data_IF_026769721381
#
_entry.id   IF_026769721381
#
_cell.length_a   1.000
_cell.length_b   1.000
_cell.length_c   1.000
_cell.angle_alpha   90.00
_cell.angle_beta   90.00
_cell.angle_gamma   90.00
#
_symmetry.space_group_name_H-M   'P 1'
#
loop_
_entity.id
_entity.type
_entity.pdbx_description
1 polymer ?
#
# COMPACT_ATOMS: atom_id res chain seq x y z
N UNK A 1 12.49 23.10 -22.11
CA UNK A 1 12.70 24.87 -20.69
C UNK A 1 10.95 24.38 -20.44
N UNK A 2 10.44 24.04 -19.37
CA UNK A 2 9.39 23.58 -18.90
C UNK A 2 9.38 25.35 -18.10
N UNK A 3 8.34 26.34 -18.09
CA UNK A 3 8.44 27.42 -17.41
C UNK A 3 7.19 27.87 -16.77
N UNK A 4 7.42 27.88 -15.05
CA UNK A 4 6.57 28.38 -14.17
C UNK A 4 5.59 27.68 -14.32
N UNK A 5 5.23 26.83 -12.57
CA UNK A 5 4.01 26.58 -12.11
C UNK A 5 2.94 27.83 -11.75
N UNK A 6 1.63 27.13 -12.57
CA UNK A 6 0.44 28.09 -12.53
C UNK A 6 -0.07 27.40 -11.50
N UNK A 7 -0.04 27.55 -10.04
CA UNK A 7 -1.25 26.55 -9.29
C UNK A 7 -2.47 27.54 -8.96
N UNK A 8 -3.64 26.85 -9.53
CA UNK A 8 -4.76 27.29 -9.35
C UNK A 8 -5.16 26.16 -7.90
N UNK A 9 -5.43 27.17 -6.41
CA UNK A 9 -6.50 26.77 -5.56
C UNK A 9 -8.13 27.23 -5.66
N UNK A 10 -8.40 26.36 -5.46
CA UNK A 10 -10.41 26.90 -5.06
C UNK A 10 -10.58 25.37 -4.62
N UNK A 11 -11.39 25.89 -3.33
CA UNK A 11 -11.78 24.67 -2.45
C UNK A 11 -11.23 23.52 -2.03
N UNK A 12 -9.98 23.67 -1.83
CA UNK A 12 -9.30 22.27 -1.51
C UNK A 12 -8.60 21.95 -2.66
N UNK A 13 -8.89 21.94 -3.85
CA UNK A 13 -8.45 21.65 -5.01
C UNK A 13 -7.25 22.34 -5.57
N UNK A 14 -5.59 21.76 -5.45
CA UNK A 14 -4.77 22.08 -6.60
C UNK A 14 -4.08 21.38 -7.70
N UNK A 15 -4.25 22.50 -8.13
CA UNK A 15 -3.67 22.00 -9.89
C UNK A 15 -2.41 22.73 -10.10
N UNK A 16 -1.38 21.86 -10.47
CA UNK A 16 -0.08 22.49 -11.30
C UNK A 16 0.39 21.67 -12.26
N UNK A 17 0.78 22.28 -13.12
CA UNK A 17 1.47 22.28 -14.20
C UNK A 17 3.08 21.80 -14.07
N UNK A 18 3.20 20.62 -13.65
CA UNK A 18 5.08 20.55 -13.38
C UNK A 18 5.51 19.60 -13.64
N UNK A 19 6.73 18.93 -14.06
CA UNK A 19 7.63 18.38 -13.59
C UNK A 19 6.77 17.36 -12.01
N UNK A 20 6.30 16.49 -12.32
CA UNK A 20 5.68 15.85 -11.12
C UNK A 20 7.27 14.87 -9.84
N UNK A 21 8.31 14.66 -10.74
CA UNK A 21 9.25 14.53 -9.89
C UNK A 21 9.93 15.34 -9.04
N UNK A 22 10.16 16.54 -9.26
CA UNK A 22 9.86 18.15 -8.46
C UNK A 22 9.10 18.25 -7.68
N UNK A 23 8.10 17.68 -7.66
CA UNK A 23 6.71 18.49 -6.65
C UNK A 23 6.53 17.07 -5.41
N UNK A 24 7.00 15.89 -5.85
CA UNK A 24 6.73 14.78 -4.62
C UNK A 24 7.92 15.25 -3.35
N UNK A 25 8.78 15.84 -3.03
CA UNK A 25 9.05 16.23 -1.78
C UNK A 25 8.21 17.05 -1.61
N UNK A 26 7.23 18.07 -1.59
CA UNK A 26 6.93 18.96 -1.44
C UNK A 26 5.37 18.60 -0.84
N UNK A 27 4.86 17.48 -1.16
CA UNK A 27 3.41 16.43 -0.71
C UNK A 27 3.13 16.47 0.56
N UNK A 28 2.34 16.80 1.39
CA UNK A 28 1.35 16.40 2.33
C UNK A 28 1.33 14.92 1.90
N UNK A 29 2.26 14.00 3.15
CA UNK A 29 1.86 12.87 2.66
C UNK A 29 0.50 12.42 2.39
N UNK A 30 0.07 11.84 1.12
CA UNK A 30 -1.10 11.71 0.60
C UNK A 30 -1.85 9.86 1.41
N UNK A 31 -3.08 10.30 1.51
CA UNK A 31 -3.89 8.84 1.69
C UNK A 31 -3.75 8.25 0.64
N UNK A 32 -4.05 8.80 -0.54
CA UNK A 32 -4.11 8.13 -1.51
C UNK A 32 -3.44 8.30 -3.09
N UNK A 33 -2.70 7.72 -3.87
CA UNK A 33 -2.43 7.88 -5.05
C UNK A 33 -2.42 7.30 -6.26
N UNK A 34 -3.22 8.27 -7.29
CA UNK A 34 -3.56 7.24 -8.33
C UNK A 34 -2.69 8.13 -9.65
N UNK A 35 -2.15 6.74 -10.10
CA UNK A 35 -1.36 6.82 -11.26
C UNK A 35 -1.90 6.36 -12.62
N UNK A 36 -2.34 7.51 -13.60
CA UNK A 36 -2.80 7.66 -14.37
C UNK A 36 -1.76 8.19 -15.22
N UNK A 37 -0.92 7.68 -15.95
CA UNK A 37 0.97 8.39 -16.32
C UNK A 37 0.90 7.24 -17.65
N UNK A 38 2.39 7.36 -18.42
CA UNK A 38 2.41 6.77 -19.57
C UNK A 38 2.23 5.37 -19.56
N UNK A 39 1.72 4.51 -21.01
CA UNK A 39 1.58 3.33 -21.29
C UNK A 39 2.55 2.56 -22.14
N UNK A 40 3.44 3.48 -22.48
CA UNK A 40 4.28 3.06 -23.32
C UNK A 40 4.31 2.76 -24.37
N UNK A 41 3.27 3.72 -25.20
CA UNK A 41 2.23 4.41 -26.85
C UNK A 41 3.09 4.97 -27.84
N UNK A 42 4.19 5.57 -27.21
CA UNK A 42 4.80 6.81 -27.89
C UNK A 42 4.10 7.95 -28.44
N UNK A 43 2.60 8.09 -28.08
CA UNK A 43 1.65 8.95 -28.30
C UNK A 43 1.91 10.45 -27.47
N UNK A 44 3.16 10.70 -26.98
CA UNK A 44 2.95 11.89 -25.88
C UNK A 44 4.43 12.43 -25.59
N UNK A 45 4.75 13.21 -25.90
CA UNK A 45 5.84 13.76 -25.09
C UNK A 45 6.83 13.29 -24.01
N UNK A 46 7.73 12.44 -23.76
CA UNK A 46 8.74 11.94 -22.55
C UNK A 46 7.79 10.66 -22.47
N UNK A 47 6.35 10.23 -23.25
CA UNK A 47 6.28 8.94 -23.14
C UNK A 47 7.15 8.13 -23.72
N UNK A 48 7.49 7.00 -23.01
CA UNK A 48 8.42 5.62 -23.08
C UNK A 48 7.82 4.82 -24.37
N UNK A 49 8.88 4.49 -25.44
CA UNK A 49 8.36 4.22 -26.74
C UNK A 49 7.39 2.76 -26.63
N UNK A 50 7.94 2.13 -26.09
CA UNK A 50 7.77 0.71 -25.54
C UNK A 50 6.96 0.32 -23.88
N UNK A 51 6.16 -0.39 -23.71
CA UNK A 51 5.94 -0.92 -22.59
C UNK A 51 7.31 -1.16 -21.32
N UNK A 52 8.04 -2.12 -22.43
CA UNK A 52 9.10 -2.77 -21.88
C UNK A 52 10.02 -1.67 -21.08
N UNK A 53 10.08 -0.71 -21.35
CA UNK A 53 10.68 1.25 -20.75
C UNK A 53 9.92 1.63 -19.61
N UNK A 54 8.68 1.07 -19.45
CA UNK A 54 8.14 1.50 -18.45
C UNK A 54 8.34 1.33 -17.23
N UNK A 55 9.19 0.15 -16.30
CA UNK A 55 10.09 -0.13 -15.36
C UNK A 55 10.83 0.65 -15.03
N UNK A 56 11.81 1.35 -15.92
CA UNK A 56 12.61 2.02 -16.04
C UNK A 56 11.83 3.58 -15.87
N UNK A 57 11.46 3.78 -16.79
CA UNK A 57 11.01 5.21 -16.57
C UNK A 57 9.82 5.75 -15.34
N UNK A 58 9.57 4.33 -14.73
CA UNK A 58 8.51 4.69 -13.34
C UNK A 58 9.31 4.80 -12.02
N UNK A 59 10.47 4.27 -12.06
CA UNK A 59 11.57 3.42 -11.19
C UNK A 59 11.71 4.81 -10.00
N UNK A 60 11.74 6.33 -10.30
CA UNK A 60 12.17 7.64 -9.69
C UNK A 60 11.11 7.89 -9.16
N UNK A 61 9.96 7.84 -9.88
CA UNK A 61 8.27 8.11 -9.48
C UNK A 61 8.38 7.31 -8.21
N UNK A 62 8.28 5.98 -8.47
CA UNK A 62 7.71 5.09 -7.22
C UNK A 62 8.34 4.98 -6.03
N UNK A 63 10.07 5.26 -6.65
CA UNK A 63 11.20 5.79 -5.32
C UNK A 63 10.22 6.85 -4.58
N UNK A 64 10.26 8.19 -5.13
CA UNK A 64 9.64 9.10 -4.71
C UNK A 64 8.04 8.98 -3.83
N UNK A 65 7.39 8.09 -4.45
CA UNK A 65 6.19 7.49 -3.49
C UNK A 65 6.21 7.09 -2.48
N UNK A 66 7.14 5.96 -2.79
CA UNK A 66 7.48 5.40 -1.08
C UNK A 66 7.79 6.16 -0.46
N UNK A 67 8.84 7.16 -0.29
CA UNK A 67 9.57 8.03 0.48
C UNK A 67 8.35 9.09 0.83
N UNK A 68 7.69 9.18 0.46
CA UNK A 68 6.77 10.46 0.64
C UNK A 68 5.28 9.80 1.31
N UNK A 69 4.79 8.39 0.86
CA UNK A 69 3.95 8.38 1.70
C UNK A 69 4.05 7.47 2.82
N UNK A 70 1.80 7.27 3.15
CA UNK A 70 2.59 6.57 4.67
C UNK A 70 2.11 5.45 4.82
N UNK A 71 2.15 4.49 5.93
CA UNK A 71 1.77 2.94 6.02
C UNK A 71 -0.17 3.14 5.96
N UNK A 72 -0.34 3.69 5.52
CA UNK A 72 -2.49 3.90 5.23
C UNK A 72 -2.69 4.35 4.02
N UNK A 73 -1.63 4.64 3.16
CA UNK A 73 -1.32 5.48 1.34
C UNK A 73 -1.50 4.20 1.04
N UNK A 74 -3.01 4.16 0.14
CA UNK A 74 -2.91 3.56 -0.93
C UNK A 74 -2.25 4.09 -2.54
N UNK A 75 -1.96 3.20 -3.14
CA UNK A 75 -2.20 3.29 -4.76
C UNK A 75 -2.99 2.55 -5.76
N UNK A 76 -3.35 3.52 -6.70
CA UNK A 76 -4.03 2.73 -7.69
C UNK A 76 -3.60 3.51 -9.18
N UNK A 77 -2.47 2.55 -9.75
CA UNK A 77 -2.08 2.05 -11.05
C UNK A 77 -2.75 1.87 -12.02
N UNK A 78 -3.19 2.70 -12.79
CA UNK A 78 -3.54 2.61 -14.24
C UNK A 78 -2.65 2.16 -15.39
N UNK A 79 -2.85 1.60 -15.98
CA UNK A 79 -1.79 0.88 -17.29
C UNK A 79 -2.47 0.02 -18.35
N UNK A 80 -1.72 -0.62 -19.44
CA UNK A 80 -2.50 -1.60 -20.32
C UNK A 80 -2.00 -2.63 -19.23
N UNK A 81 -1.96 -4.14 -19.64
CA UNK A 81 -1.36 -5.53 -18.89
C UNK A 81 -0.31 -5.41 -19.24
N UNK A 82 0.25 -5.17 -20.27
CA UNK A 82 2.03 -5.22 -20.41
C UNK A 82 2.89 -4.47 -19.71
N UNK A 83 2.21 -3.03 -19.43
CA UNK A 83 3.09 -2.26 -18.95
C UNK A 83 2.64 -2.53 -17.42
N UNK A 84 1.64 -3.02 -16.88
CA UNK A 84 1.67 -3.37 -15.62
C UNK A 84 2.63 -4.49 -14.91
N UNK A 85 3.06 -5.47 -16.15
CA UNK A 85 3.89 -6.26 -15.51
C UNK A 85 5.07 -6.38 -15.66
N UNK A 86 5.39 -5.03 -16.13
CA UNK A 86 6.81 -4.31 -16.58
C UNK A 86 7.01 -3.52 -15.16
N UNK A 87 5.99 -2.84 -14.53
CA UNK A 87 6.15 -1.87 -13.57
C UNK A 87 5.97 -2.58 -12.01
N UNK A 88 5.03 -3.91 -11.62
CA UNK A 88 4.98 -4.62 -10.68
C UNK A 88 6.10 -5.04 -10.19
N UNK A 89 7.28 -5.18 -10.86
CA UNK A 89 8.22 -5.84 -10.12
C UNK A 89 9.17 -4.50 -8.89
N UNK A 90 9.04 -3.27 -9.88
CA UNK A 90 9.83 -1.96 -9.22
C UNK A 90 8.93 -1.29 -8.41
N UNK A 91 7.91 -2.03 -8.22
CA UNK A 91 6.69 -1.79 -7.28
C UNK A 91 7.21 -2.18 -5.93
N UNK A 92 7.16 -3.51 -6.06
CA UNK A 92 7.31 -4.34 -5.39
C UNK A 92 8.55 -4.41 -4.34
N UNK A 93 9.84 -3.67 -5.27
CA UNK A 93 11.19 -3.81 -4.47
C UNK A 93 11.07 -2.48 -3.79
N UNK A 94 9.67 -1.53 -3.86
CA UNK A 94 9.65 0.05 -3.22
C UNK A 94 8.61 0.05 -2.19
N UNK A 95 8.34 -1.59 -1.50
CA UNK A 95 7.55 -1.84 -0.24
C UNK A 95 6.53 -1.26 -0.77
N UNK A 96 5.14 -1.46 -2.00
CA UNK A 96 4.74 -1.73 -2.69
C UNK A 96 3.82 -3.33 -2.74
N UNK A 97 2.54 -3.23 -2.05
CA UNK A 97 2.23 -4.86 -1.66
C UNK A 97 0.81 -4.76 -2.63
N UNK A 98 0.80 -6.00 -3.81
CA UNK A 98 -0.57 -6.10 -4.53
C UNK A 98 -1.93 -6.28 -3.51
N UNK A 99 -2.78 -5.56 -4.02
CA UNK A 99 -3.93 -5.72 -3.40
C UNK A 99 -5.00 -6.75 -4.54
N UNK A 100 -5.23 -6.21 -5.65
CA UNK A 100 -6.50 -6.53 -6.40
C UNK A 100 -6.21 -5.61 -7.70
N UNK A 101 -6.71 -6.38 -8.61
CA UNK A 101 -6.57 -5.70 -10.53
C UNK A 101 -7.84 -5.56 -10.45
N UNK A 102 -8.20 -4.25 -11.01
CA UNK A 102 -9.80 -3.78 -11.31
C UNK A 102 -9.44 -3.58 -12.79
N UNK A 103 -10.72 -4.43 -13.48
CA UNK A 103 -11.16 -4.22 -14.56
C UNK A 103 -11.89 -3.50 -15.12
N UNK A 104 -11.43 -2.46 -16.16
CA UNK A 104 -12.93 -1.43 -16.80
C UNK A 104 -12.62 -1.88 -18.00
N UNK A 105 -13.56 -2.38 -18.41
CA UNK A 105 -13.97 -3.02 -19.72
C UNK A 105 -14.77 -1.94 -20.65
N UNK A 106 -14.15 -1.46 -21.68
CA UNK A 106 -14.82 -0.38 -22.05
C UNK A 106 -15.79 -0.29 -23.53
N UNK A 107 -16.03 -1.96 -23.12
CA UNK A 107 -17.11 -2.63 -24.38
C UNK A 107 -16.58 -2.44 -25.83
N UNK A 108 -17.14 -3.44 -26.47
CA UNK A 108 -16.49 -3.55 -27.80
C UNK A 108 -16.70 -2.17 -28.69
N UNK A 109 -17.43 -1.22 -28.81
CA UNK A 109 -17.78 -0.54 -29.35
C UNK A 109 -16.02 0.13 -29.35
N UNK A 110 -15.55 0.33 -28.36
CA UNK A 110 -13.85 1.58 -28.47
C UNK A 110 -12.71 0.81 -28.87
N UNK A 111 -13.59 -0.62 -29.57
CA UNK A 111 -12.22 -0.66 -30.72
C UNK A 111 -12.61 -0.96 -31.79
N UNK A 112 -13.96 -1.08 -31.80
CA UNK A 112 -14.61 -1.06 -33.46
C UNK A 112 -14.07 -0.28 -34.95
N UNK A 113 -14.04 1.13 -34.09
CA UNK A 113 -13.54 2.17 -34.92
C UNK A 113 -11.76 2.66 -35.14
N UNK A 114 -10.51 1.49 -34.53
CA UNK A 114 -9.15 1.79 -34.26
C UNK A 114 -8.35 0.07 -35.05
N UNK A 115 -9.41 -0.42 -35.27
CA UNK A 115 -8.94 -2.27 -35.82
C UNK A 115 -8.20 -1.50 -37.06
N UNK A 116 -6.63 -1.59 -37.25
CA UNK A 116 -5.83 -2.36 -38.36
C UNK A 116 -5.59 -3.65 -38.53
N UNK A 117 -5.53 -4.70 -39.22
CA UNK A 117 -5.15 -5.94 -39.76
C UNK A 117 -3.91 -6.11 -38.99
N UNK A 118 -3.21 -5.13 -38.68
CA UNK A 118 -1.78 -5.86 -38.37
C UNK A 118 -1.68 -5.42 -36.72
N UNK A 119 -2.18 -5.08 -36.49
CA UNK A 119 -2.67 -4.94 -34.91
C UNK A 119 -4.14 -5.59 -34.13
N UNK A 120 -4.18 -6.58 -34.64
CA UNK A 120 -5.53 -7.01 -34.21
C UNK A 120 -4.64 -8.32 -33.72
N UNK A 121 -4.70 -8.65 -32.40
CA UNK A 121 -4.77 -9.77 -31.71
C UNK A 121 -5.79 -10.72 -32.13
N UNK A 122 -5.94 -11.81 -31.98
CA UNK A 122 -6.81 -12.98 -32.08
C UNK A 122 -8.15 -13.06 -31.00
N UNK A 123 -7.90 -11.94 -30.09
CA UNK A 123 -8.97 -11.37 -29.34
C UNK A 123 -8.73 -9.67 -29.58
N UNK A 124 -10.12 -8.84 -29.69
CA UNK A 124 -9.89 -7.38 -29.66
C UNK A 124 -9.53 -7.22 -27.46
N UNK A 125 -8.60 -6.53 -27.76
CA UNK A 125 -8.45 -5.68 -26.32
C UNK A 125 -9.18 -4.51 -25.72
N UNK A 126 -10.22 -4.67 -25.04
CA UNK A 126 -11.50 -4.17 -24.64
C UNK A 126 -11.01 -3.14 -23.04
N UNK A 127 -10.19 -3.73 -22.81
CA UNK A 127 -10.31 -3.28 -21.29
C UNK A 127 -8.67 -2.64 -20.85
N UNK A 128 -8.30 -1.80 -19.92
CA UNK A 128 -7.53 -1.36 -19.38
C UNK A 128 -7.97 -1.93 -18.03
N UNK A 129 -6.32 -1.84 -17.47
CA UNK A 129 -6.73 -2.42 -15.77
C UNK A 129 -6.00 -1.37 -14.55
N UNK A 130 -6.90 -1.12 -13.39
CA UNK A 130 -6.36 -0.27 -13.05
C UNK A 130 -6.16 -1.26 -11.49
N UNK A 131 -4.69 -0.83 -11.10
CA UNK A 131 -4.32 -2.31 -10.01
C UNK A 131 -4.16 -1.29 -8.46
N UNK A 132 -4.42 -1.82 -7.59
CA UNK A 132 -4.30 -1.25 -6.32
C UNK A 132 -2.83 -2.08 -5.46
N UNK A 133 -2.34 -1.13 -5.15
CA UNK A 133 -1.62 -1.57 -4.04
C UNK A 133 -1.54 -0.74 -2.48
N UNK A 134 -0.89 -1.45 -1.72
CA UNK A 134 -0.78 -1.07 0.10
C UNK A 134 0.38 -1.02 0.26
N UNK A 135 0.58 -0.21 1.14
CA UNK A 135 2.25 -0.48 1.92
C UNK A 135 2.20 -1.70 2.77
N UNK A 136 3.51 -1.93 2.18
CA UNK A 136 3.99 -3.29 2.91
C UNK A 136 4.94 -2.92 4.13
N UNK A 137 4.32 -2.83 5.14
CA UNK A 137 4.38 -2.39 6.62
C UNK A 137 5.48 -3.12 7.16
N UNK A 138 6.72 -2.55 7.55
CA UNK A 138 7.91 -3.12 8.39
C UNK A 138 7.94 -2.37 9.56
N UNK A 139 8.34 -2.96 10.74
CA UNK A 139 9.38 -2.40 11.90
C UNK A 139 10.12 -2.78 12.47
N UNK A 140 10.91 -2.16 12.93
CA UNK A 140 12.23 -2.43 13.38
C UNK A 140 12.13 -3.31 14.93
N UNK A 141 12.79 -4.86 14.35
CA UNK A 141 13.14 -5.53 15.52
C UNK A 141 13.73 -5.33 16.79
N UNK A 142 14.13 -6.21 17.81
CA UNK A 142 14.93 -6.53 18.79
C UNK A 142 16.76 -6.23 18.27
N UNK A 143 16.85 -6.87 17.11
CA UNK A 143 18.06 -7.38 16.86
C UNK A 143 18.31 -5.82 15.80
N UNK A 144 17.77 -5.13 15.45
CA UNK A 144 17.71 -4.14 14.11
C UNK A 144 17.39 -4.53 13.03
N UNK A 145 16.81 -6.06 12.89
CA UNK A 145 15.83 -6.08 11.76
C UNK A 145 15.01 -5.69 11.43
N UNK A 146 14.63 -5.51 9.66
CA UNK A 146 13.22 -5.16 9.26
C UNK A 146 12.25 -5.91 8.89
N UNK A 147 11.35 -6.12 10.45
CA UNK A 147 10.17 -7.74 10.36
C UNK A 147 9.37 -6.87 9.85
N UNK A 148 8.16 -7.91 8.53
CA UNK A 148 7.17 -7.66 8.54
C UNK A 148 6.00 -7.69 9.79
N UNK A 149 5.10 -7.11 10.18
CA UNK A 149 4.35 -6.49 10.86
C UNK A 149 3.62 -7.67 11.84
N UNK A 150 3.51 -8.80 10.95
CA UNK A 150 3.34 -10.12 11.77
C UNK A 150 3.91 -10.77 12.74
N UNK A 151 5.82 -10.46 11.88
CA UNK A 151 6.99 -10.90 12.58
C UNK A 151 6.95 -9.91 14.08
N UNK A 152 7.11 -8.88 13.61
CA UNK A 152 7.45 -7.88 14.91
C UNK A 152 6.58 -8.23 15.72
N UNK A 153 4.93 -8.22 15.52
CA UNK A 153 3.93 -8.57 16.91
C UNK A 153 4.26 -9.69 17.41
N UNK A 154 4.66 -10.75 16.71
CA UNK A 154 5.07 -12.27 17.70
C UNK A 154 6.30 -11.69 18.27
N UNK A 155 7.25 -10.87 17.72
CA UNK A 155 8.80 -10.66 18.81
C UNK A 155 8.70 -9.73 20.26
N UNK A 156 7.64 -8.81 19.50
CA UNK A 156 6.72 -8.02 20.94
C UNK A 156 6.49 -9.18 21.92
N UNK A 157 5.22 -9.78 21.39
CA UNK A 157 5.15 -10.13 22.52
C UNK A 157 5.76 -11.44 23.25
N UNK A 158 7.17 -12.38 22.73
CA UNK A 158 7.72 -12.92 23.12
C UNK A 158 9.04 -11.91 24.25
N UNK A 159 9.29 -10.95 23.56
CA UNK A 159 9.59 -10.04 24.50
C UNK A 159 9.33 -9.45 26.03
N UNK A 160 7.67 -9.47 26.18
CA UNK A 160 6.92 -9.74 27.21
C UNK A 160 7.47 -10.82 28.19
N UNK A 161 7.89 -12.50 27.71
CA UNK A 161 8.03 -13.48 28.40
C UNK A 161 6.80 -13.87 28.58
N UNK A 162 5.75 -13.23 28.35
CA UNK A 162 4.28 -14.26 28.51
C UNK A 162 4.04 -15.26 27.75
N UNK A 163 3.43 -16.49 28.03
CA UNK A 163 3.04 -17.32 27.42
C UNK A 163 1.83 -17.28 26.72
N UNK A 164 1.64 -17.77 25.18
CA UNK A 164 0.33 -17.24 23.81
C UNK A 164 -0.82 -17.27 24.60
N UNK A 165 -0.90 -18.40 25.48
CA UNK A 165 -2.64 -18.12 26.37
C UNK A 165 -2.99 -17.55 27.08
N UNK A 166 -2.23 -16.60 27.38
CA UNK A 166 -2.95 -15.23 27.74
C UNK A 166 -2.58 -14.35 27.30
N UNK A 167 -2.73 -13.98 25.63
CA UNK A 167 -3.28 -13.03 24.78
C UNK A 167 -4.86 -13.12 24.83
N UNK A 168 -5.66 -14.71 25.32
CA UNK A 168 -7.18 -14.36 25.56
C UNK A 168 -7.68 -13.48 26.94
N UNK A 169 -6.72 -13.55 27.67
CA UNK A 169 -7.17 -13.00 29.24
C UNK A 169 -6.61 -11.62 28.96
N UNK A 170 -5.22 -11.31 28.24
CA UNK A 170 -5.46 -9.93 27.78
C UNK A 170 -6.82 -9.11 26.85
N UNK A 171 -6.98 -9.81 26.07
CA UNK A 171 -8.18 -9.15 25.31
C UNK A 171 -9.69 -9.59 25.99
N UNK A 172 -9.54 -10.24 27.26
CA UNK A 172 -11.09 -10.26 27.95
C UNK A 172 -12.08 -11.49 27.26
N UNK A 173 -11.36 -12.35 26.63
CA UNK A 173 -11.96 -13.12 25.46
C UNK A 173 -11.79 -15.16 26.05
N UNK A 174 -12.55 -15.75 26.32
CA UNK A 174 -12.50 -16.88 26.50
C UNK A 174 -11.89 -17.89 25.61
N UNK A 175 -12.48 -17.54 24.44
CA UNK A 175 -12.03 -18.81 22.88
C UNK A 175 -11.58 -17.86 21.74
N UNK A 176 -10.22 -17.91 21.48
CA UNK A 176 -9.89 -17.07 20.85
C UNK A 176 -9.22 -17.26 19.63
N UNK A 177 -9.43 -16.11 18.85
CA UNK A 177 -9.08 -15.62 17.35
C UNK A 177 -7.72 -15.46 17.63
N UNK A 178 -6.92 -14.12 19.26
CA UNK A 178 -6.39 -13.86 19.72
C UNK A 178 -4.94 -14.34 19.14
N UNK A 179 -4.51 -16.03 19.55
CA UNK A 179 -3.45 -16.68 18.91
C UNK A 179 -3.67 -16.51 17.43
N UNK A 180 -4.48 -16.01 16.50
CA UNK A 180 -4.58 -15.32 15.26
C UNK A 180 -3.38 -14.29 15.22
N UNK A 181 -3.43 -13.67 15.67
CA UNK A 181 -2.43 -12.34 15.74
C UNK A 181 -1.39 -12.41 15.89
N UNK A 182 -0.68 -13.47 16.62
CA UNK A 182 0.81 -13.75 16.70
C UNK A 182 1.46 -14.86 15.52
N UNK A 183 0.41 -15.48 15.57
CA UNK A 183 0.64 -16.63 14.17
C UNK A 183 1.41 -16.05 12.65
N UNK A 184 2.63 -16.98 12.11
CA UNK A 184 3.55 -16.71 11.48
C UNK A 184 2.82 -17.22 9.75
N UNK A 185 1.91 -18.50 10.35
CA UNK A 185 1.17 -19.14 8.52
C UNK A 185 0.02 -17.55 8.24
N UNK A 186 -0.51 -18.36 7.21
CA UNK A 186 -1.75 -17.48 6.63
C UNK A 186 -2.83 -17.04 7.32
N UNK A 187 -2.83 -17.81 8.00
CA UNK A 187 -4.40 -17.73 8.94
C UNK A 187 -3.99 -16.06 9.94
N UNK A 188 -3.00 -15.81 10.08
CA UNK A 188 -2.69 -14.34 10.60
C UNK A 188 -3.64 -13.42 10.17
N UNK A 189 -4.15 -12.78 11.06
CA UNK A 189 -5.44 -11.97 11.26
C UNK A 189 -4.63 -10.00 11.51
N UNK A 190 -5.28 -9.20 11.29
CA UNK A 190 -4.48 -8.00 11.57
C UNK A 190 -5.20 -7.61 12.99
N UNK A 191 -4.95 -7.31 13.93
CA UNK A 191 -5.83 -7.30 15.80
C UNK A 191 -6.43 -6.16 15.60
N UNK A 192 -7.70 -6.11 15.79
CA UNK A 192 -8.11 -4.72 16.15
C UNK A 192 -7.81 -3.50 16.94
N UNK A 193 -7.52 -2.31 16.87
CA UNK A 193 -6.55 -1.33 17.31
C UNK A 193 -7.19 -1.44 18.96
N UNK A 194 -8.19 -1.24 19.15
CA UNK A 194 -8.66 -1.68 20.56
C UNK A 194 -7.97 -2.57 21.59
N UNK A 195 -7.90 -4.25 20.93
CA UNK A 195 -7.48 -4.93 20.81
C UNK A 195 -5.74 -5.25 21.07
N UNK A 196 -5.03 -4.27 20.29
CA UNK A 196 -3.80 -4.19 20.69
C UNK A 196 -3.50 -3.42 21.66
N UNK A 197 -4.02 -2.09 22.13
CA UNK A 197 -3.79 -1.29 23.02
C UNK A 197 -4.03 -2.67 24.58
N UNK A 198 -5.02 -3.21 24.62
CA UNK A 198 -5.16 -3.90 25.88
C UNK A 198 -4.00 -5.10 26.00
N UNK A 199 -3.84 -5.47 24.78
CA UNK A 199 -2.32 -6.13 24.96
C UNK A 199 -0.88 -5.70 25.13
N UNK A 200 -0.95 -4.48 24.84
CA UNK A 200 0.21 -3.47 25.51
C UNK A 200 0.15 -3.32 26.51
N UNK A 201 -1.03 -2.75 27.30
CA UNK A 201 -1.57 -2.53 28.65
C UNK A 201 -0.98 -4.08 28.93
N UNK A 202 -1.82 -5.11 28.78
CA UNK A 202 -1.72 -6.63 29.83
C UNK A 202 -0.07 -6.99 29.86
N UNK A 203 1.01 -6.93 28.38
CA UNK A 203 2.38 -6.82 28.46
C UNK A 203 2.97 -6.22 29.26
N UNK A 204 2.91 -4.53 29.87
CA UNK A 204 3.35 -3.67 30.57
C UNK A 204 2.93 -4.13 32.35
N UNK A 205 2.03 -4.58 32.27
CA UNK A 205 1.38 -5.12 33.57
C UNK A 205 1.84 -6.06 34.10
N UNK A 206 2.10 -7.17 33.21
CA UNK A 206 2.34 -8.67 33.46
C UNK A 206 3.65 -9.15 33.39
N UNK A 207 4.12 -8.33 32.18
CA UNK A 207 5.05 -9.22 31.71
C UNK A 207 6.99 -8.66 32.10
N UNK A 208 8.11 -8.92 31.44
CA UNK A 208 8.97 -8.66 32.16
C UNK A 208 9.03 -7.41 32.05
N UNK A 209 10.20 -6.54 33.22
CA UNK A 209 10.10 -5.04 33.44
C UNK A 209 11.67 -4.68 32.16
N UNK A 210 10.84 -3.76 31.13
CA UNK A 210 11.39 -3.21 30.04
C UNK A 210 11.66 -1.52 30.34
N UNK A 211 12.59 -0.79 29.78
CA UNK A 211 12.90 0.40 29.58
C UNK A 211 12.24 0.62 28.50
N UNK A 212 11.48 0.08 27.37
CA UNK A 212 10.58 0.26 26.13
C UNK A 212 9.41 -0.02 26.21
N UNK A 213 8.66 0.76 26.04
CA UNK A 213 6.94 0.51 26.29
C UNK A 213 6.68 -0.42 25.42
N UNK A 214 5.72 -2.03 25.45
CA UNK A 214 5.33 -2.92 24.50
C UNK A 214 4.89 -2.55 23.71
N UNK A 215 4.49 -3.01 22.17
CA UNK A 215 4.07 -2.51 21.06
C UNK A 215 4.71 -1.39 20.89
N UNK A 216 5.67 -0.46 21.32
CA UNK A 216 5.98 0.98 20.59
C UNK A 216 6.40 0.83 19.50
N UNK A 217 5.85 1.71 18.61
CA UNK A 217 5.88 2.22 16.98
C UNK A 217 7.43 2.97 16.86
N UNK A 218 7.71 3.71 17.91
CA UNK A 218 8.99 4.73 18.08
C UNK A 218 9.96 3.96 18.77
N UNK A 219 9.65 3.26 19.99
CA UNK A 219 10.67 2.86 21.01
C UNK A 219 9.99 3.50 22.09
N UNK A 220 9.70 4.81 21.98
CA UNK A 220 9.27 5.50 22.74
C UNK A 220 7.81 5.87 23.74
N UNK A 221 7.18 5.94 23.10
CA UNK A 221 5.37 6.03 23.11
C UNK A 221 5.04 4.74 23.47
N UNK A 222 3.68 4.93 24.24
CA UNK A 222 3.08 3.92 24.04
C UNK A 222 1.92 4.10 22.95
N UNK A 223 1.74 2.53 22.50
CA UNK A 223 0.73 2.00 21.21
C UNK A 223 -0.64 3.04 21.92
N UNK A 224 -1.06 3.52 20.80
CA UNK A 224 -2.15 4.36 21.02
C UNK A 224 -3.35 3.44 19.73
N UNK A 225 -4.71 3.55 19.65
CA UNK A 225 -5.35 2.99 18.81
C UNK A 225 -5.53 3.69 17.30
N UNK A 226 -4.98 5.25 16.97
CA UNK A 226 -5.16 5.72 16.44
C UNK A 226 -3.53 5.60 15.77
N UNK A 227 -2.47 5.65 16.01
CA UNK A 227 -0.86 5.03 15.67
C UNK A 227 -0.96 3.63 14.81
N UNK A 228 -1.96 2.56 16.07
CA UNK A 228 -2.13 1.18 15.30
C UNK A 228 -3.11 1.15 13.90
N UNK A 229 -3.96 2.12 14.20
CA UNK A 229 -5.44 1.72 12.76
C UNK A 229 -4.09 2.29 11.61
N UNK A 230 -3.31 3.30 11.53
CA UNK A 230 -2.69 3.99 10.54
C UNK A 230 -1.40 3.02 9.76
N UNK A 231 -1.41 1.99 10.69
CA UNK A 231 -0.14 0.74 9.97
C UNK A 231 -1.07 0.20 9.19
N UNK A 232 -2.09 0.00 8.00
CA UNK A 232 -2.74 0.09 7.29
C UNK A 232 -3.74 0.91 6.50
N UNK A 233 -3.34 0.49 4.89
CA UNK A 233 -4.83 1.36 4.34
C UNK A 233 -5.93 0.71 4.85
N UNK A 234 -7.23 1.99 4.76
CA UNK A 234 -8.33 1.94 5.07
C UNK A 234 -9.01 1.70 3.67
N UNK A 235 -10.27 0.77 3.72
CA UNK A 235 -11.00 0.86 2.58
C UNK A 235 -12.27 -0.22 2.74
N UNK A 236 -13.31 0.29 2.28
CA UNK A 236 -14.80 -0.81 2.55
C UNK A 236 -15.09 -1.15 1.60
N UNK A 237 -15.43 -2.37 1.57
CA UNK A 237 -15.94 -3.70 1.06
C UNK A 237 -17.07 -3.12 0.42
N UNK A 238 -17.82 -2.82 -1.15
CA UNK A 238 -19.03 -2.22 -1.37
C UNK A 238 -19.56 -3.86 -1.44
N UNK A 239 -21.06 -4.57 -1.06
CA UNK A 239 -21.24 -5.37 -1.52
C UNK A 239 -21.80 -5.32 -2.81
N UNK A 240 -21.97 -6.28 -3.72
CA UNK A 240 -22.67 -6.06 -5.40
C UNK A 240 -21.11 -5.73 -6.20
N UNK A 241 -20.17 -4.53 -5.76
CA UNK A 241 -19.42 -4.43 -6.66
C UNK A 241 -18.04 -5.39 -6.79
N UNK A 242 -18.06 -6.34 -7.99
CA UNK A 242 -16.75 -6.51 -8.55
C UNK A 242 -15.50 -5.67 -8.79
N UNK A 243 -15.32 -6.12 -9.27
CA UNK A 243 -13.49 -5.91 -9.83
C UNK A 243 -13.24 -5.41 -11.46
N UNK A 244 -14.48 -5.66 -11.59
CA UNK A 244 -14.57 -5.58 -13.50
C UNK A 244 -15.88 -4.44 -13.49
N UNK A 245 -15.73 -3.27 -14.08
CA UNK A 245 -15.73 -2.31 -13.90
C UNK A 245 -17.08 -2.19 -15.51
#
# INVERSE_FOLDING_TARGET
TFRAVSSRSSSGITLELANSLDRYAHWTPPTVIIADGPYGLSKFPGDPNTANDLGEWYAPHIAAWSQHSLPETTLWFWCSELGWAEVHPVLKMHGWKYRAAHIWDKGIGHVAGNCNGDSIRGFPVVSEICVQYVRDVRLPGSNGEDLPLKGWLRQEWLRSGLPLNKTNEACGVKNAATRKYFTQCHLWYFPPAEKMVELADYATRYGKDTDRPYFSLDGKTPLTEEAWARLRAKWNHVHGITNVW
#
